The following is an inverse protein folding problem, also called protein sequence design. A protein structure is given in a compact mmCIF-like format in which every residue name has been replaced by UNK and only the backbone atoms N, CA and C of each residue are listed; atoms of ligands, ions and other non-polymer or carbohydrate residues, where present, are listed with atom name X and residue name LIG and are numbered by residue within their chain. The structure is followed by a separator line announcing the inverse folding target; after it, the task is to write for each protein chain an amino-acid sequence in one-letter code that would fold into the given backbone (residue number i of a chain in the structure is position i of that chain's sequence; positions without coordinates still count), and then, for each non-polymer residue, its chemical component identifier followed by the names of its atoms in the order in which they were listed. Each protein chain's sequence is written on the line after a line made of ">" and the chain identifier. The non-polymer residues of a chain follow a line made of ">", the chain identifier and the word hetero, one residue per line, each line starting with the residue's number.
data_IF_043484950596
#
_entry.id   IF_043484950596
#
_cell.length_a   1.000
_cell.length_b   1.000
_cell.length_c   1.000
_cell.angle_alpha   90.00
_cell.angle_beta   90.00
_cell.angle_gamma   90.00
#
_symmetry.space_group_name_H-M   'P 1'
#
loop_
_entity.id
_entity.type
_entity.pdbx_description
1 polymer ?
#
# COMPACT_ATOMS: atom_id res chain seq x y z
N UNK A 1 32.44 15.69 -13.66
CA UNK A 1 32.02 16.13 -12.35
C UNK A 1 31.40 14.79 -12.21
N UNK A 2 30.51 14.91 -10.55
CA UNK A 2 29.43 13.69 -10.13
C UNK A 2 27.97 14.37 -9.84
N UNK A 3 27.15 13.36 -10.67
CA UNK A 3 25.84 13.97 -10.45
C UNK A 3 24.92 12.59 -9.66
N UNK A 4 24.05 13.35 -8.88
CA UNK A 4 23.23 12.34 -8.07
C UNK A 4 21.86 12.71 -9.02
N UNK A 5 21.32 11.65 -9.67
CA UNK A 5 20.03 11.95 -9.96
C UNK A 5 19.01 11.32 -9.57
N UNK A 6 18.11 11.61 -8.40
CA UNK A 6 17.04 11.65 -8.09
C UNK A 6 15.91 11.99 -8.23
N UNK A 7 15.12 11.97 -8.97
CA UNK A 7 13.77 12.25 -9.34
C UNK A 7 12.63 11.16 -8.91
N UNK A 8 11.65 11.59 -8.45
CA UNK A 8 10.01 10.70 -8.18
C UNK A 8 9.25 10.55 -9.72
N UNK A 9 8.68 9.90 -9.66
CA UNK A 9 7.98 9.67 -11.03
C UNK A 9 7.22 10.70 -11.45
N UNK A 10 6.71 10.75 -12.68
CA UNK A 10 5.46 11.67 -13.06
C UNK A 10 4.57 10.52 -13.62
N UNK A 11 3.71 11.06 -12.94
CA UNK A 11 2.36 10.24 -12.08
C UNK A 11 1.79 10.26 -14.31
N UNK A 12 1.40 9.30 -14.79
CA UNK A 12 0.51 8.83 -15.37
C UNK A 12 1.30 8.79 -16.98
N UNK A 13 2.91 9.72 -16.99
CA UNK A 13 3.70 10.18 -17.70
C UNK A 13 4.99 8.95 -17.88
N UNK A 14 5.68 9.43 -16.67
CA UNK A 14 7.14 8.16 -16.93
C UNK A 14 7.01 7.86 -15.46
N UNK A 15 7.80 6.74 -15.38
CA UNK A 15 8.45 6.24 -13.97
C UNK A 15 9.86 6.62 -13.53
N UNK A 16 9.94 7.28 -12.59
CA UNK A 16 11.29 7.72 -11.43
C UNK A 16 12.59 6.95 -12.51
N UNK A 17 12.58 5.72 -12.96
CA UNK A 17 13.71 4.77 -13.39
C UNK A 17 13.50 6.24 -14.81
N UNK A 18 12.62 5.61 -15.28
CA UNK A 18 12.84 6.61 -16.61
C UNK A 18 13.36 8.46 -17.12
N UNK A 19 12.52 8.71 -15.99
CA UNK A 19 12.93 10.07 -15.76
C UNK A 19 14.54 10.13 -15.23
N UNK A 20 14.83 9.72 -14.83
CA UNK A 20 16.40 9.52 -14.13
C UNK A 20 17.38 9.00 -15.54
N UNK A 21 17.15 8.12 -15.67
CA UNK A 21 17.87 8.18 -17.30
C UNK A 21 17.83 8.89 -17.96
N UNK A 22 16.16 9.18 -18.25
CA UNK A 22 16.38 10.59 -19.39
C UNK A 22 17.26 12.08 -18.83
N UNK A 23 17.40 12.24 -17.81
CA UNK A 23 18.03 13.52 -17.27
C UNK A 23 19.68 13.07 -17.41
N UNK A 24 20.04 11.59 -16.99
CA UNK A 24 21.70 11.19 -17.21
C UNK A 24 21.89 11.13 -19.02
N UNK A 25 20.90 11.14 -19.57
CA UNK A 25 20.94 11.38 -20.71
C UNK A 25 21.55 12.53 -21.41
N UNK A 26 20.89 13.40 -20.78
CA UNK A 26 20.88 15.30 -20.90
C UNK A 26 22.23 15.67 -20.22
N UNK A 27 22.78 14.69 -19.48
CA UNK A 27 23.82 15.27 -18.14
C UNK A 27 25.29 14.88 -18.76
N UNK A 28 25.29 13.61 -19.58
CA UNK A 28 26.03 13.44 -20.66
C UNK A 28 26.27 14.12 -22.09
N UNK A 29 24.96 14.24 -22.40
CA UNK A 29 25.06 15.47 -23.72
C UNK A 29 25.89 16.36 -23.32
N UNK A 30 26.06 16.93 -22.00
CA UNK A 30 26.84 18.48 -22.19
C UNK A 30 28.01 18.42 -21.48
N UNK A 31 28.27 16.90 -20.68
CA UNK A 31 29.35 16.98 -20.07
C UNK A 31 29.65 14.94 -20.16
N UNK A 32 30.22 14.60 -21.07
CA UNK A 32 30.57 13.17 -21.68
C UNK A 32 31.28 12.23 -20.58
N UNK A 33 31.95 12.77 -19.99
CA UNK A 33 33.23 12.48 -19.05
C UNK A 33 32.24 12.66 -16.92
N UNK A 34 31.11 13.26 -17.31
CA UNK A 34 30.21 13.07 -15.66
C UNK A 34 29.58 11.38 -15.60
N UNK A 35 30.08 11.44 -13.95
CA UNK A 35 29.94 10.43 -13.41
C UNK A 35 28.19 10.95 -12.98
N UNK A 36 27.74 9.89 -13.36
CA UNK A 36 26.22 9.72 -13.11
C UNK A 36 25.51 8.54 -12.44
N UNK A 37 25.01 8.87 -10.82
CA UNK A 37 24.65 8.29 -9.97
C UNK A 37 23.10 8.02 -10.10
N UNK A 38 22.59 7.30 -11.10
CA UNK A 38 21.02 7.25 -10.70
C UNK A 38 20.43 6.60 -9.11
N UNK A 39 19.46 7.08 -8.66
CA UNK A 39 18.95 6.78 -7.66
C UNK A 39 17.62 7.19 -7.25
N UNK A 40 16.12 6.73 -7.93
CA UNK A 40 15.37 6.93 -8.00
C UNK A 40 14.09 6.98 -6.49
N UNK A 41 13.24 8.17 -6.21
CA UNK A 41 12.90 7.88 -5.18
C UNK A 41 11.48 8.01 -5.41
N UNK A 42 10.74 7.64 -4.46
CA UNK A 42 9.54 7.53 -3.99
C UNK A 42 8.83 8.06 -2.98
N UNK A 43 7.93 8.66 -3.31
CA UNK A 43 6.67 9.45 -2.32
C UNK A 43 6.17 7.93 -0.82
N UNK A 44 6.56 6.31 -1.68
CA UNK A 44 5.64 5.75 -0.80
C UNK A 44 4.24 4.92 -1.58
N UNK A 45 4.52 6.17 -3.06
CA UNK A 45 3.21 5.43 -4.26
C UNK A 45 3.97 4.34 -5.10
N UNK A 46 3.73 4.39 -6.54
CA UNK A 46 4.21 3.68 -7.31
C UNK A 46 6.05 3.79 -7.69
N UNK A 47 6.50 2.72 -7.84
CA UNK A 47 7.84 2.50 -8.08
C UNK A 47 8.64 2.31 -6.59
N UNK A 48 8.42 2.51 -5.49
CA UNK A 48 8.80 2.36 -4.40
C UNK A 48 9.10 1.13 -3.80
N UNK A 49 9.10 -0.20 -4.37
CA UNK A 49 9.13 -1.53 -4.17
C UNK A 49 10.35 -1.76 -5.17
N UNK A 50 10.45 -1.58 -6.69
CA UNK A 50 11.43 -1.18 -7.73
C UNK A 50 12.87 0.03 -6.69
N UNK A 51 12.75 0.66 -6.45
CA UNK A 51 13.36 1.98 -6.20
C UNK A 51 13.93 0.71 -4.91
N UNK A 52 13.90 0.54 -3.54
CA UNK A 52 14.16 0.10 -2.57
C UNK A 52 14.97 -0.97 -2.92
N UNK A 53 14.65 -2.36 -3.74
CA UNK A 53 14.95 -3.29 -4.24
C UNK A 53 16.24 -3.14 -5.15
N UNK A 54 16.05 -2.17 -5.97
CA UNK A 54 17.08 -1.94 -6.71
C UNK A 54 18.10 -0.98 -6.02
N UNK A 55 18.21 -0.20 -5.11
CA UNK A 55 18.84 0.23 -4.10
C UNK A 55 19.36 -0.67 -2.80
N UNK A 56 19.10 -1.06 -2.69
CA UNK A 56 19.81 -2.40 -1.74
C UNK A 56 20.48 -3.76 -2.28
N UNK A 57 20.18 -3.58 -3.68
CA UNK A 57 20.67 -5.11 -4.45
C UNK A 57 19.47 -6.46 -3.83
N UNK A 58 18.31 -6.12 -4.02
CA UNK A 58 17.22 -7.25 -3.05
C UNK A 58 16.66 -8.14 -4.63
N UNK A 59 15.47 -8.71 -4.81
CA UNK A 59 14.77 -9.04 -4.96
C UNK A 59 13.51 -9.13 -5.40
N UNK A 60 13.02 -9.11 -6.31
CA UNK A 60 11.29 -8.98 -7.07
C UNK A 60 11.07 -10.38 -6.95
N UNK A 61 9.85 -10.74 -6.26
CA UNK A 61 8.71 -11.81 -6.81
C UNK A 61 7.71 -11.37 -7.16
N UNK A 62 6.67 -12.34 -7.53
CA UNK A 62 5.52 -12.15 -8.03
C UNK A 62 3.91 -12.77 -7.10
N UNK A 63 2.89 -12.57 -6.85
CA UNK A 63 2.15 -13.38 -6.30
C UNK A 63 1.19 -13.36 -7.30
N UNK A 64 0.03 -14.29 -7.07
CA UNK A 64 -1.26 -14.44 -7.61
C UNK A 64 -2.18 -13.95 -6.67
N UNK A 65 -3.01 -12.63 -6.74
CA UNK A 65 -3.60 -11.82 -5.54
C UNK A 65 -5.09 -11.51 -6.60
N UNK A 66 -5.60 -10.58 -6.06
CA UNK A 66 -6.91 -10.20 -6.67
C UNK A 66 -6.72 -8.20 -6.61
N UNK A 67 -7.45 -7.83 -7.32
CA UNK A 67 -7.21 -6.37 -7.42
C UNK A 67 -7.78 -6.09 -6.68
N UNK A 68 -8.49 -4.41 -6.18
CA UNK A 68 -9.31 -3.74 -5.45
C UNK A 68 -11.03 -4.48 -5.90
N UNK A 69 -11.22 -4.42 -7.07
CA UNK A 69 -12.28 -5.38 -7.69
C UNK A 69 -12.70 -6.50 -7.41
N UNK A 70 -11.51 -7.08 -6.55
CA UNK A 70 -12.33 -8.59 -6.69
C UNK A 70 -11.38 -9.91 -8.12
N UNK A 71 -11.24 -8.48 -9.16
CA UNK A 71 -10.61 -9.58 -10.17
C UNK A 71 -9.18 -10.27 -9.90
N UNK A 72 -9.00 -11.26 -10.50
CA UNK A 72 -7.14 -12.20 -10.49
C UNK A 72 -6.72 -11.35 -11.01
N UNK A 73 -5.15 -11.07 -10.64
CA UNK A 73 -4.80 -10.32 -10.87
C UNK A 73 -2.62 -10.58 -10.99
N UNK A 74 -2.04 -10.72 -11.22
CA UNK A 74 -0.50 -11.06 -11.14
C UNK A 74 0.03 -9.30 -10.30
N UNK A 75 0.23 -9.62 -9.14
CA UNK A 75 0.97 -8.48 -8.84
C UNK A 75 2.78 -8.92 -8.06
N UNK A 76 3.26 -7.17 -8.14
CA UNK A 76 4.01 -7.55 -7.34
C UNK A 76 4.55 -6.66 -6.50
N UNK A 77 5.49 -7.57 -5.34
CA UNK A 77 6.40 -7.25 -4.45
C UNK A 77 7.75 -7.29 -4.11
N UNK A 78 8.65 -6.89 -3.57
CA UNK A 78 10.11 -7.11 -3.35
C UNK A 78 10.70 -7.83 -2.12
N UNK A 79 11.96 -8.17 -2.15
CA UNK A 79 12.63 -8.03 -0.43
C UNK A 79 13.77 -7.38 -0.44
N UNK A 80 14.09 -6.71 0.45
CA UNK A 80 15.22 -6.04 0.49
C UNK A 80 16.55 -6.40 0.28
N UNK A 81 17.38 -6.13 -0.16
CA UNK A 81 18.99 -7.02 -0.40
C UNK A 81 19.54 -7.15 1.54
N UNK A 82 20.51 -7.68 1.28
CA UNK A 82 21.42 -7.40 2.56
C UNK A 82 22.46 -7.23 2.83
N UNK A 83 22.82 -5.90 2.16
CA UNK A 83 24.03 -4.72 1.82
C UNK A 83 24.37 -3.96 3.50
N UNK A 84 23.22 -4.40 4.62
CA UNK A 84 23.33 -3.28 6.28
C UNK A 84 22.97 -2.33 5.55
N UNK A 85 22.47 -1.11 4.54
CA UNK A 85 22.08 0.00 4.32
C UNK A 85 21.23 0.63 4.72
N UNK A 86 19.92 -0.93 4.41
CA UNK A 86 18.52 -0.89 4.72
C UNK A 86 18.23 -1.13 6.29
N UNK A 87 19.07 -1.26 7.29
CA UNK A 87 18.88 -2.13 8.54
C UNK A 87 18.45 -0.98 9.26
N UNK A 88 17.40 -0.93 10.56
CA UNK A 88 17.26 0.12 11.25
C UNK A 88 18.16 -0.47 12.30
N UNK A 89 18.38 0.57 13.39
CA UNK A 89 19.45 0.19 14.46
C UNK A 89 18.69 -0.93 15.43
N UNK A 90 17.51 -1.07 15.22
CA UNK A 90 16.57 -2.15 15.60
C UNK A 90 16.70 -3.10 14.67
N UNK A 91 16.92 -3.23 13.72
CA UNK A 91 16.55 -4.54 13.11
C UNK A 91 17.68 -5.82 13.62
N UNK A 92 17.59 -6.90 13.89
CA UNK A 92 17.97 -7.86 14.48
C UNK A 92 18.88 -8.56 13.24
N UNK A 93 19.76 -10.11 13.44
CA UNK A 93 20.57 -10.00 12.62
C UNK A 93 20.01 -10.81 11.15
N UNK A 94 18.55 -11.32 11.66
CA UNK A 94 18.26 -12.15 10.47
C UNK A 94 16.82 -11.46 10.08
N UNK A 95 16.69 -10.08 10.00
CA UNK A 95 15.12 -9.31 9.69
C UNK A 95 15.34 -9.50 7.97
N UNK A 96 14.55 -9.99 7.70
CA UNK A 96 14.19 -10.49 6.06
C UNK A 96 13.10 -9.45 5.70
N UNK A 97 13.30 -7.76 5.59
CA UNK A 97 12.31 -6.97 4.99
C UNK A 97 11.65 -7.58 3.70
N UNK A 98 9.91 -7.73 3.47
CA UNK A 98 9.96 -6.94 2.23
C UNK A 98 9.34 -6.46 2.09
N UNK A 99 8.66 -5.66 0.97
CA UNK A 99 8.35 -4.13 0.22
C UNK A 99 7.11 -4.48 -0.18
N UNK A 100 5.80 -3.83 0.08
CA UNK A 100 4.99 -4.11 -0.78
C UNK A 100 4.18 -2.40 -1.33
N UNK A 101 3.66 -2.35 -2.14
CA UNK A 101 3.05 -0.69 -2.52
C UNK A 101 1.48 -1.50 -2.58
N UNK A 102 0.92 -1.23 -1.89
CA UNK A 102 -0.78 -1.15 -1.90
C UNK A 102 -0.91 -0.64 -3.12
N UNK A 103 -1.00 -0.21 -4.09
CA UNK A 103 -1.03 0.27 -5.20
C UNK A 103 -0.55 -1.16 -6.08
N UNK A 104 -0.06 -1.75 -6.11
CA UNK A 104 0.25 -3.18 -6.89
C UNK A 104 -0.65 -4.41 -6.66
N UNK A 105 -1.63 -4.14 -6.03
CA UNK A 105 -2.52 -4.72 -5.78
C UNK A 105 -4.26 -3.96 -6.12
N UNK A 106 -4.20 -3.37 -5.37
CA UNK A 106 -5.32 -2.24 -4.86
C UNK A 106 -5.52 -0.65 -5.31
N UNK A 107 -4.67 -0.28 -6.58
CA UNK A 107 -4.00 0.57 -6.83
C UNK A 107 -5.44 1.50 -8.14
N UNK A 108 -5.53 2.66 -7.83
CA UNK A 108 -6.55 3.33 -8.65
C UNK A 108 -6.11 3.43 -10.41
N UNK A 109 -5.03 3.03 -10.63
CA UNK A 109 -4.43 2.74 -11.96
C UNK A 109 -4.58 1.38 -12.41
N UNK A 110 -5.23 0.61 -11.89
CA UNK A 110 -5.29 -0.52 -12.43
C UNK A 110 -7.34 -0.48 -12.49
N UNK A 111 -7.59 0.08 -12.37
CA UNK A 111 -9.20 0.57 -12.59
C UNK A 111 -9.54 1.68 -13.23
N UNK A 112 -9.76 1.15 -14.77
CA UNK A 112 -10.73 2.00 -15.31
C UNK A 112 -11.78 3.59 -14.74
N UNK A 113 -11.16 4.77 -15.16
CA UNK A 113 -12.39 5.94 -14.39
C UNK A 113 -13.65 4.99 -14.54
N UNK A 114 -14.36 4.87 -15.62
CA UNK A 114 -15.79 3.88 -15.54
C UNK A 114 -16.35 2.79 -14.77
N UNK A 115 -15.12 2.20 -13.93
CA UNK A 115 -15.20 0.63 -13.41
C UNK A 115 -15.00 1.24 -11.63
N UNK A 116 -14.59 2.34 -11.55
CA UNK A 116 -14.53 2.95 -10.42
C UNK A 116 -15.76 2.64 -9.56
N UNK A 117 -15.72 2.25 -8.46
CA UNK A 117 -16.28 1.87 -7.14
C UNK A 117 -15.64 2.07 -5.58
N UNK A 118 -15.64 3.25 -5.20
CA UNK A 118 -15.74 3.74 -4.19
C UNK A 118 -15.95 3.08 -3.02
N UNK A 119 -17.10 1.93 -3.04
CA UNK A 119 -18.21 1.80 -2.24
C UNK A 119 -17.86 0.21 -1.70
N UNK A 120 -17.27 -0.51 -3.22
CA UNK A 120 -16.95 -1.87 -2.72
C UNK A 120 -15.52 -2.35 -2.96
N UNK A 121 -14.63 -1.19 -3.82
CA UNK A 121 -13.29 -1.24 -3.60
C UNK A 121 -12.59 -1.64 -2.29
N UNK A 122 -11.79 -2.96 -2.30
CA UNK A 122 -11.12 -3.61 -1.39
C UNK A 122 -9.94 -3.43 -1.57
N UNK A 123 -8.97 -3.28 -0.03
CA UNK A 123 -7.40 -3.71 -0.14
C UNK A 123 -7.24 -5.02 0.08
N UNK A 124 -8.55 -6.18 -0.15
CA UNK A 124 -8.03 -7.44 -0.14
C UNK A 124 -6.74 -8.33 -0.78
N UNK A 125 -6.56 -7.64 -1.61
CA UNK A 125 -5.05 -7.92 -2.60
C UNK A 125 -3.96 -7.58 -1.83
N UNK A 126 -3.61 -6.34 -1.45
CA UNK A 126 -2.81 -6.08 -0.47
C UNK A 126 -2.56 -7.04 0.40
N UNK A 127 -3.79 -7.36 1.27
CA UNK A 127 -3.21 -8.47 2.28
C UNK A 127 -2.60 -9.71 1.53
N UNK A 128 -3.65 -9.94 0.44
CA UNK A 128 -2.76 -11.28 0.20
C UNK A 128 -1.65 -11.08 -0.45
N UNK A 129 -0.66 -10.19 -0.83
CA UNK A 129 0.29 -9.96 -1.09
C UNK A 129 1.60 -9.72 0.03
N UNK A 130 0.97 -9.05 1.16
CA UNK A 130 1.93 -9.53 2.77
C UNK A 130 1.69 -10.66 3.03
N UNK A 131 0.70 -11.86 3.14
CA UNK A 131 0.94 -13.20 3.30
C UNK A 131 1.39 -13.83 2.52
N UNK A 132 1.59 -13.59 1.11
CA UNK A 132 2.64 -14.37 0.46
C UNK A 132 3.68 -13.66 0.67
N UNK A 133 4.31 -12.69 0.97
CA UNK A 133 5.66 -11.75 1.51
C UNK A 133 6.25 -13.20 2.69
N UNK A 134 4.94 -12.96 3.72
CA UNK A 134 5.54 -13.55 5.13
C UNK A 134 5.25 -15.35 5.02
N UNK A 135 4.38 -16.06 3.85
CA UNK A 135 4.97 -17.12 3.34
C UNK A 135 6.26 -17.37 2.78
N UNK A 136 6.70 -16.51 1.94
CA UNK A 136 8.25 -16.63 1.42
C UNK A 136 8.94 -15.99 2.02
N UNK A 137 9.11 -15.90 3.72
CA UNK A 137 9.89 -15.71 4.60
C UNK A 137 10.13 -14.41 5.42
N UNK A 138 9.33 -13.47 4.93
CA UNK A 138 9.49 -12.28 5.45
C UNK A 138 8.91 -12.29 7.12
N UNK A 139 9.64 -11.39 7.88
CA UNK A 139 9.70 -11.10 8.97
C UNK A 139 9.35 -9.68 9.69
N UNK A 140 9.19 -8.84 8.22
CA UNK A 140 9.21 -7.21 8.23
C UNK A 140 8.54 -6.82 7.12
N UNK A 141 7.37 -5.69 7.24
CA UNK A 141 7.33 -5.34 5.95
C UNK A 141 7.33 -4.13 6.51
N UNK A 142 7.49 -3.59 4.59
CA UNK A 142 7.57 -2.01 4.58
C UNK A 142 6.14 -1.95 3.21
N UNK A 143 5.56 -1.28 3.81
CA UNK A 143 4.06 -0.78 3.42
C UNK A 143 4.09 0.45 2.78
N UNK A 144 3.68 0.50 1.26
CA UNK A 144 3.96 1.91 0.93
C UNK A 144 2.25 2.37 0.87
N UNK A 145 1.70 3.36 1.09
CA UNK A 145 -0.11 3.44 0.99
C UNK A 145 -0.22 4.40 -0.24
N UNK A 146 0.67 4.35 -1.00
CA UNK A 146 0.40 5.81 -2.20
C UNK A 146 -0.37 4.97 -3.08
N UNK A 147 -1.23 5.92 -3.87
CA UNK A 147 -2.10 5.32 -5.51
C UNK A 147 -3.21 4.45 -4.92
N UNK A 148 -3.90 4.43 -4.14
CA UNK A 148 -4.84 3.35 -3.59
C UNK A 148 -6.25 3.92 -4.50
N UNK A 149 -7.10 2.64 -4.92
CA UNK A 149 -8.41 3.06 -5.09
C UNK A 149 -9.53 2.64 -4.12
N UNK A 150 -9.07 2.60 -3.12
CA UNK A 150 -10.13 1.96 -1.74
C UNK A 150 -9.50 2.80 -0.86
N UNK A 151 -11.55 2.52 0.20
CA UNK A 151 -11.70 3.75 1.21
C UNK A 151 -11.84 2.83 2.31
N UNK A 152 -11.35 1.42 2.41
CA UNK A 152 -12.05 0.78 3.52
C UNK A 152 -11.56 0.60 4.65
N UNK A 153 -10.70 1.69 4.79
CA UNK A 153 -9.84 1.84 6.23
C UNK A 153 -8.64 0.53 6.60
N UNK A 154 -8.51 -0.15 5.25
CA UNK A 154 -7.28 -1.51 5.40
C UNK A 154 -8.06 -2.86 5.93
N UNK A 155 -9.78 -2.79 5.83
CA UNK A 155 -10.24 -3.59 6.29
C UNK A 155 -10.41 -4.59 5.51
N UNK A 156 -10.10 -4.81 4.08
CA UNK A 156 -9.62 -5.84 3.43
C UNK A 156 -8.64 -6.63 3.58
N UNK A 157 -7.49 -5.71 3.98
CA UNK A 157 -5.96 -6.16 4.08
C UNK A 157 -5.85 -7.29 5.43
N UNK A 158 -6.57 -6.54 6.26
CA UNK A 158 -7.23 -7.33 7.57
C UNK A 158 -7.68 -8.93 7.15
N UNK A 159 -8.69 -8.76 6.89
CA UNK A 159 -9.52 -10.12 6.17
C UNK A 159 -8.78 -10.54 5.18
N UNK A 160 -7.65 -10.74 4.47
CA UNK A 160 -6.80 -11.53 4.20
C UNK A 160 -5.84 -12.20 5.02
N UNK A 161 -5.71 -11.31 5.93
CA UNK A 161 -4.61 -11.64 7.27
C UNK A 161 -6.06 -12.75 8.63
N UNK A 162 -7.07 -13.07 8.10
CA UNK A 162 -7.69 -13.53 9.23
C UNK A 162 -8.50 -13.04 9.72
N UNK A 163 -8.67 -11.84 10.22
CA UNK A 163 -9.44 -10.90 10.74
C UNK A 163 -10.81 -10.88 9.81
N UNK A 164 -12.10 -10.76 11.19
CA UNK A 164 -13.36 -10.62 10.76
C UNK A 164 -14.26 -9.83 11.38
N UNK A 165 -14.96 -9.14 10.15
CA UNK A 165 -15.70 -7.70 10.16
C UNK A 165 -17.35 -7.95 10.26
N UNK A 166 -17.74 -7.68 11.45
CA UNK A 166 -18.82 -8.29 11.48
C UNK A 166 -20.09 -7.31 11.97
N UNK A 167 -21.29 -7.57 12.11
CA UNK A 167 -22.31 -6.51 12.04
C UNK A 167 -23.12 -7.12 13.43
N UNK A 168 -23.93 -6.46 13.88
CA UNK A 168 -24.89 -6.87 14.71
C UNK A 168 -25.91 -8.24 14.71
N UNK A 169 -25.61 -8.80 14.21
CA UNK A 169 -26.27 -10.09 13.57
C UNK A 169 -25.29 -11.39 13.35
N UNK A 170 -23.54 -11.03 13.72
CA UNK A 170 -22.84 -12.11 13.59
C UNK A 170 -22.42 -12.27 12.40
N UNK A 171 -23.09 -11.49 11.03
CA UNK A 171 -22.73 -11.66 9.31
C UNK A 171 -22.05 -10.96 8.98
N UNK A 172 -21.10 -11.38 8.71
CA UNK A 172 -19.60 -10.56 8.04
C UNK A 172 -19.91 -9.62 6.63
N UNK A 173 -19.40 -8.57 7.36
CA UNK A 173 -19.44 -7.27 5.88
C UNK A 173 -19.15 -8.04 4.79
N UNK A 174 -19.99 -7.35 4.32
CA UNK A 174 -19.03 -7.30 2.41
C UNK A 174 -17.73 -6.63 2.52
N UNK A 175 -17.26 -6.81 1.20
CA UNK A 175 -15.78 -6.17 1.12
C UNK A 175 -16.32 -4.51 1.03
N UNK A 176 -15.03 -3.73 1.24
CA UNK A 176 -15.26 -2.17 0.67
C UNK A 176 -15.74 -1.45 1.76
N UNK A 177 -15.27 -0.24 1.66
CA UNK A 177 -15.97 0.71 2.39
C UNK A 177 -17.04 1.37 2.84
N UNK A 178 -17.96 1.18 2.06
CA UNK A 178 -19.69 1.10 2.00
C UNK A 178 -20.49 0.56 3.44
N UNK A 179 -19.82 -0.71 4.07
CA UNK A 179 -20.55 -1.54 4.36
C UNK A 179 -20.49 -1.31 6.01
N UNK A 180 -19.13 -0.64 6.02
CA UNK A 180 -18.58 -0.39 7.20
C UNK A 180 -19.19 0.38 8.65
N UNK A 181 -20.46 1.49 8.22
CA UNK A 181 -21.08 2.33 9.50
C UNK A 181 -21.97 0.82 10.16
N UNK A 182 -22.47 -0.59 9.50
CA UNK A 182 -23.23 -1.74 9.66
C UNK A 182 -21.95 -2.33 10.86
N UNK A 183 -21.10 -1.69 10.81
CA UNK A 183 -19.67 -2.67 11.70
C UNK A 183 -20.07 -2.84 12.84
N UNK A 184 -20.54 -4.03 14.16
CA UNK A 184 -20.90 -4.23 15.44
C UNK A 184 -19.17 -4.78 15.85
N UNK A 185 -18.64 -5.41 15.55
CA UNK A 185 -17.08 -6.49 16.01
C UNK A 185 -16.37 -6.85 15.23
N UNK A 186 -15.35 -6.60 15.38
CA UNK A 186 -14.46 -7.03 15.01
C UNK A 186 -13.36 -8.18 15.89
N UNK A 187 -13.28 -9.87 14.91
CA UNK A 187 -13.07 -10.57 15.48
C UNK A 187 -11.84 -10.81 14.81
N UNK A 188 -10.67 -11.46 15.28
CA UNK A 188 -9.15 -11.70 15.37
C UNK A 188 -8.96 -12.75 15.61
N UNK A 189 -9.79 -14.29 15.68
CA UNK A 189 -9.94 -15.16 16.30
C UNK A 189 -8.94 -16.52 15.23
N UNK A 190 -9.28 -16.18 14.14
CA UNK A 190 -8.89 -16.63 13.23
C UNK A 190 -7.58 -15.71 12.16
N UNK A 191 -7.13 -14.68 12.98
CA UNK A 191 -5.60 -14.13 12.68
C UNK A 191 -4.71 -15.39 12.65
N UNK A 192 -3.63 -15.78 11.07
CA UNK A 192 -2.93 -16.37 10.89
C UNK A 192 -1.79 -15.70 11.97
N UNK A 193 -1.44 -17.03 12.75
CA UNK A 193 -0.15 -16.77 13.86
C UNK A 193 1.26 -16.08 13.73
N UNK A 194 1.60 -15.83 12.43
CA UNK A 194 2.73 -15.53 12.04
C UNK A 194 2.58 -14.01 11.23
N UNK A 195 1.51 -13.51 11.55
CA UNK A 195 0.75 -12.29 10.97
C UNK A 195 0.83 -11.65 12.15
N UNK A 196 0.40 -11.85 13.60
CA UNK A 196 -0.39 -10.86 14.25
C UNK A 196 0.68 -10.46 15.10
N UNK A 197 2.10 -10.45 15.06
CA UNK A 197 3.09 -10.02 15.93
C UNK A 197 4.35 -9.53 14.11
N UNK A 198 3.74 -9.65 13.31
CA UNK A 198 5.01 -9.28 12.39
C UNK A 198 5.01 -7.21 12.34
N UNK A 199 6.27 -6.82 11.98
CA UNK A 199 6.54 -5.52 12.13
C UNK A 199 5.88 -4.82 10.91
N UNK A 200 5.19 -4.36 11.00
CA UNK A 200 4.70 -2.92 9.56
C UNK A 200 4.94 -1.76 9.78
N UNK A 201 5.66 -1.82 8.95
CA UNK A 201 6.30 -0.27 8.60
C UNK A 201 5.35 0.78 7.47
N UNK A 202 4.64 1.56 7.59
CA UNK A 202 3.87 2.63 6.97
C UNK A 202 4.96 3.56 6.07
N UNK A 203 4.64 3.45 4.73
CA UNK A 203 5.35 4.76 3.97
C UNK A 203 4.32 5.15 3.29
N UNK A 204 4.37 6.35 4.26
CA UNK A 204 3.56 7.49 3.69
C UNK A 204 3.52 8.42 3.86
N UNK A 205 3.37 9.75 3.12
CA UNK A 205 3.82 11.66 2.73
C UNK A 205 2.54 12.13 3.51
N UNK A 206 0.99 11.62 3.76
CA UNK A 206 0.16 12.35 4.30
C UNK A 206 -0.43 12.38 5.71
N UNK A 207 -0.71 13.49 6.25
CA UNK A 207 -0.95 13.98 7.30
C UNK A 207 -2.72 13.91 7.78
N UNK A 208 -3.45 13.50 6.57
CA UNK A 208 -4.84 13.96 6.82
C UNK A 208 -5.34 13.05 7.74
N UNK A 209 -6.17 13.12 9.10
CA UNK A 209 -7.05 12.53 9.63
C UNK A 209 -7.64 11.27 9.50
N UNK A 210 -7.98 10.34 9.90
CA UNK A 210 -8.87 9.28 9.29
C UNK A 210 -10.20 9.90 8.97
N UNK A 211 -11.03 10.58 9.58
CA UNK A 211 -12.25 11.35 9.60
C UNK A 211 -11.95 12.75 9.64
N UNK A 212 -13.54 13.25 9.40
CA UNK A 212 -13.77 14.42 9.41
C UNK A 212 -13.33 15.43 8.32
N UNK A 213 -13.37 16.68 8.14
CA UNK A 213 -13.71 17.64 7.12
C UNK A 213 -12.47 17.30 6.22
N UNK A 214 -11.51 17.25 6.57
CA UNK A 214 -9.94 17.09 6.31
C UNK A 214 -9.54 15.48 6.34
N UNK A 215 -10.90 14.97 6.66
CA UNK A 215 -10.29 13.42 6.11
C UNK A 215 -10.03 12.26 5.47
N UNK A 216 -9.77 11.08 5.79
CA UNK A 216 -9.76 9.99 4.67
C UNK A 216 -10.42 10.24 3.41
N UNK A 217 -12.01 10.09 3.61
CA UNK A 217 -12.86 9.62 2.87
C UNK A 217 -13.03 11.15 2.11
N UNK A 218 -13.09 12.63 2.89
CA UNK A 218 -13.62 13.95 2.07
C UNK A 218 -12.42 14.12 1.66
N UNK A 219 -11.18 13.87 1.53
CA UNK A 219 -9.81 14.15 0.58
C UNK A 219 -10.14 12.97 -0.46
N UNK A 220 -9.81 11.98 -0.16
CA UNK A 220 -9.90 11.26 -1.45
C UNK A 220 -10.39 10.30 -2.13
N UNK A 221 -11.61 9.99 -1.10
CA UNK A 221 -12.72 9.10 -1.84
C UNK A 221 -13.03 9.94 -2.77
N UNK A 222 -13.53 11.35 -3.47
CA UNK A 222 -13.70 11.83 -4.49
C UNK A 222 -13.40 11.58 -6.29
N UNK A 223 -11.31 11.58 -5.70
CA UNK A 223 -11.03 11.10 -6.94
C UNK A 223 -10.92 9.43 -7.28
N UNK A 224 -11.59 8.80 -6.30
CA UNK A 224 -11.94 7.25 -6.64
C UNK A 224 -13.73 7.21 -7.17
N UNK A 225 -14.00 8.30 -6.93
CA UNK A 225 -15.55 8.04 -7.84
C UNK A 225 -16.55 8.50 -7.42
N UNK A 226 -15.92 9.03 -5.66
CA UNK A 226 -17.53 8.62 -4.57
C UNK A 226 -17.92 10.16 -5.17
N UNK A 227 -19.21 10.25 -5.28
CA UNK A 227 -19.85 11.17 -4.95
C UNK A 227 -20.33 12.28 -3.45
N UNK A 228 -21.03 13.15 -3.23
CA UNK A 228 -20.96 13.49 -1.79
C UNK A 228 -21.82 12.98 -0.69
N UNK A 229 -22.90 12.44 -1.29
CA UNK A 229 -23.27 11.17 -0.54
C UNK A 229 -22.74 9.73 0.11
N UNK A 230 -21.83 9.39 -0.98
CA UNK A 230 -21.11 8.38 -1.14
C UNK A 230 -19.55 8.55 -0.08
N UNK A 231 -19.37 9.85 -0.20
CA UNK A 231 -18.25 10.50 1.09
C UNK A 231 -18.70 10.67 2.09
N UNK A 232 -19.71 11.01 2.63
CA UNK A 232 -20.47 11.02 3.97
C UNK A 232 -20.89 9.44 4.35
N UNK A 233 -21.42 8.93 3.57
CA UNK A 233 -21.28 7.31 3.46
C UNK A 233 -20.05 6.23 4.90
N UNK A 234 -18.68 6.55 3.88
CA UNK A 234 -17.54 5.77 3.86
C UNK A 234 -16.60 7.01 5.57
N UNK A 235 -17.17 8.15 5.51
CA UNK A 235 -16.80 8.74 6.71
C UNK A 235 -17.37 8.41 7.86
N UNK A 236 -19.28 8.33 7.50
CA UNK A 236 -19.18 7.42 8.48
C UNK A 236 -18.86 5.97 9.05
N UNK A 237 -18.74 5.05 8.51
CA UNK A 237 -18.13 4.21 8.09
C UNK A 237 -16.49 3.79 9.09
N UNK A 238 -15.68 4.72 8.39
CA UNK A 238 -14.24 5.37 9.09
C UNK A 238 -14.56 5.56 10.53
N UNK A 239 -15.47 6.05 10.59
CA UNK A 239 -15.76 6.96 12.48
C UNK A 239 -16.20 5.29 12.86
N UNK A 240 -16.82 4.78 12.58
CA UNK A 240 -17.24 3.73 13.26
C UNK A 240 -16.09 2.75 13.07
N UNK A 241 -15.51 2.35 12.60
CA UNK A 241 -14.08 1.28 12.38
C UNK A 241 -12.93 1.65 13.71
N UNK A 242 -12.70 3.04 13.32
CA UNK A 242 -12.05 4.02 14.65
C UNK A 242 -12.44 3.79 15.97
N UNK A 243 -13.72 4.30 16.53
CA UNK A 243 -14.49 3.43 17.91
C UNK A 243 -14.29 2.01 18.27
N UNK A 244 -13.85 1.24 16.96
CA UNK A 244 -14.54 -0.58 17.60
C UNK A 244 -12.99 -0.92 17.63
N UNK A 245 -11.97 -0.42 17.09
CA UNK A 245 -10.90 -0.45 16.96
C UNK A 245 -10.28 -0.49 18.30
N UNK A 246 -10.36 1.10 18.56
CA UNK A 246 -9.49 1.33 20.24
C UNK A 246 -10.65 0.22 21.31
N UNK A 247 -11.27 -0.44 21.34
CA UNK A 247 -11.87 -1.54 21.96
C UNK A 247 -11.30 -2.90 21.63
N UNK A 248 -10.25 -2.46 20.71
CA UNK A 248 -9.93 -4.22 20.89
C UNK A 248 -8.73 -4.40 21.41
N UNK A 249 -8.31 -3.75 21.81
CA UNK A 249 -7.00 -3.36 22.05
C UNK A 249 -7.31 -3.24 23.55
N UNK A 250 -7.34 -4.04 24.61
CA UNK A 250 -7.69 -4.60 25.78
C UNK A 250 -6.76 -5.96 26.07
#
# INVERSE_FOLDING_TARGET
>A
MRYLLAPDSFKEAASAHAVAEAMRRGVLAGDPDAECRIMPLSDGGEGLTTALVEATGGELRSAHVHDALGRPITAQYGFLGDDGSARSCNDGPNTRTAVIELAAASGIERISPADRDPLTASTFGTGELIRAAVNAGANRIVLGLGGSATTDGGTGLACALGYRFLDDHDCELPFGGGALHCLARIDSTDVHREMRDIPIVLACDVTNPLTGPNGAAAVFAPQKGADPQQVALLDAGLRRLKRRDRKSVV
#
